data_IF_574506666417
#
_entry.id   IF_574506666417
#
_cell.length_a   1.000
_cell.length_b   1.000
_cell.length_c   1.000
_cell.angle_alpha   90.00
_cell.angle_beta   90.00
_cell.angle_gamma   90.00
#
_symmetry.space_group_name_H-M   'P 1'
#
loop_
_entity.id
_entity.type
_entity.pdbx_description
1 polymer ?
#
# COMPACT_ATOMS: atom_id res chain seq x y z
N UNK A 1 16.68 24.73 -5.18
CA UNK A 1 16.55 24.92 -3.50
C UNK A 1 15.21 25.35 -3.47
N UNK A 2 14.20 24.50 -2.38
CA UNK A 2 14.69 23.84 -1.37
C UNK A 2 12.79 23.81 -0.74
N UNK A 3 12.00 23.10 -1.51
CA UNK A 3 10.71 23.18 -1.24
C UNK A 3 10.53 21.72 -0.29
N UNK A 4 10.49 21.88 1.09
CA UNK A 4 10.59 21.06 2.15
C UNK A 4 10.17 19.49 1.72
N UNK A 5 10.73 18.87 1.96
CA UNK A 5 10.80 17.09 1.80
C UNK A 5 9.46 16.41 2.28
N UNK A 6 9.18 17.04 3.33
CA UNK A 6 8.06 16.24 3.80
C UNK A 6 6.94 16.91 4.50
N UNK A 7 5.72 18.17 3.59
CA UNK A 7 4.90 18.76 3.85
C UNK A 7 3.79 18.36 5.18
N UNK A 8 3.59 16.78 4.67
CA UNK A 8 2.71 16.27 5.72
C UNK A 8 3.29 15.48 7.25
N UNK A 9 4.18 16.38 7.60
CA UNK A 9 4.41 16.33 9.01
C UNK A 9 4.58 17.39 9.94
N UNK A 10 3.65 18.26 9.15
CA UNK A 10 2.96 19.72 10.07
C UNK A 10 1.52 19.23 10.23
N UNK A 11 0.91 19.58 11.15
CA UNK A 11 -0.50 19.73 11.56
C UNK A 11 -1.08 20.33 11.05
N UNK A 12 -0.77 21.59 11.05
CA UNK A 12 -1.16 22.55 9.77
C UNK A 12 -1.61 22.24 8.41
N UNK A 13 -0.78 21.43 8.01
CA UNK A 13 -1.06 21.45 6.41
C UNK A 13 -1.61 19.95 6.46
N UNK A 14 -3.01 19.84 6.85
CA UNK A 14 -3.95 18.45 6.15
C UNK A 14 -3.60 18.74 4.69
N UNK A 15 -3.84 17.77 3.89
CA UNK A 15 -4.48 17.96 2.76
C UNK A 15 -5.59 18.59 2.32
N UNK A 16 -5.96 19.55 1.59
CA UNK A 16 -7.41 19.63 1.14
C UNK A 16 -8.63 20.18 2.33
N UNK A 17 -7.88 20.31 3.80
CA UNK A 17 -8.58 20.86 4.88
C UNK A 17 -9.38 22.74 4.79
N UNK A 18 -9.09 23.19 3.86
CA UNK A 18 -9.62 24.56 3.38
C UNK A 18 -10.80 24.00 2.22
N UNK A 19 -10.40 22.97 1.62
CA UNK A 19 -11.70 22.91 0.37
C UNK A 19 -12.78 22.15 1.42
N UNK A 20 -12.83 21.30 2.28
CA UNK A 20 -13.66 20.79 3.00
C UNK A 20 -14.46 21.63 3.80
N UNK A 21 -13.92 22.94 4.33
CA UNK A 21 -14.07 23.92 5.33
C UNK A 21 -15.26 24.74 4.90
N UNK A 22 -15.28 25.00 3.36
CA UNK A 22 -16.24 25.56 2.61
C UNK A 22 -17.77 24.53 2.16
N UNK A 23 -17.72 23.51 2.87
CA UNK A 23 -18.82 22.66 2.40
C UNK A 23 -19.83 22.33 3.53
N UNK A 24 -19.40 23.03 5.01
CA UNK A 24 -19.48 22.44 5.98
C UNK A 24 -20.15 23.23 6.88
N UNK A 25 -21.48 23.62 7.28
CA UNK A 25 -21.75 24.49 8.51
C UNK A 25 -21.31 24.88 9.68
N UNK A 26 -20.77 25.80 10.33
CA UNK A 26 -20.16 26.08 11.04
C UNK A 26 -19.81 24.95 12.66
N UNK A 27 -20.88 24.09 12.98
CA UNK A 27 -20.91 23.16 14.02
C UNK A 27 -20.03 22.06 13.51
N UNK A 28 -19.56 21.30 12.24
CA UNK A 28 -19.10 20.26 11.60
C UNK A 28 -17.53 20.38 11.89
N UNK A 29 -17.26 21.45 12.25
CA UNK A 29 -15.61 22.37 11.72
C UNK A 29 -14.72 20.75 12.76
N UNK A 30 -15.37 20.80 14.17
CA UNK A 30 -14.47 20.04 15.01
C UNK A 30 -14.11 18.73 14.46
N UNK A 31 -15.55 17.57 14.17
CA UNK A 31 -15.21 16.94 13.50
C UNK A 31 -15.06 16.67 12.74
N UNK A 32 -14.69 17.36 11.51
CA UNK A 32 -14.26 16.84 10.03
C UNK A 32 -12.14 17.46 10.44
N UNK A 33 -12.33 17.98 11.28
CA UNK A 33 -10.62 17.75 12.24
C UNK A 33 -10.38 16.67 12.75
N UNK A 34 -10.96 15.87 13.55
CA UNK A 34 -10.92 15.03 14.16
C UNK A 34 -11.01 13.47 13.17
N UNK A 35 -11.94 13.81 12.12
CA UNK A 35 -11.76 12.41 10.83
C UNK A 35 -10.91 12.82 10.30
N UNK A 36 -10.37 14.06 9.52
CA UNK A 36 -9.05 14.17 9.15
C UNK A 36 -7.24 13.78 9.95
N UNK A 37 -7.48 14.03 11.11
CA UNK A 37 -6.07 13.82 12.14
C UNK A 37 -6.41 11.91 11.88
N UNK A 38 -7.73 11.52 11.87
CA UNK A 38 -7.71 9.49 12.32
C UNK A 38 -7.04 9.18 10.88
N UNK A 39 -7.41 9.99 9.63
CA UNK A 39 -7.23 9.40 8.09
C UNK A 39 -6.31 9.50 8.06
N UNK A 40 -4.96 10.79 8.52
CA UNK A 40 -3.72 11.20 8.90
C UNK A 40 -2.84 10.11 9.45
N UNK A 41 -3.25 9.57 10.39
CA UNK A 41 -2.41 8.32 11.37
C UNK A 41 -2.43 7.36 10.69
N UNK A 42 -3.62 6.66 9.78
CA UNK A 42 -4.15 5.76 9.90
C UNK A 42 -3.41 5.20 8.39
N UNK A 43 -3.18 6.76 7.38
CA UNK A 43 -2.05 6.48 6.63
C UNK A 43 -0.68 6.26 6.88
N UNK A 44 -0.19 7.11 8.11
CA UNK A 44 0.77 6.79 8.55
C UNK A 44 1.42 5.53 9.18
N UNK A 45 0.45 4.77 9.57
CA UNK A 45 0.54 3.81 10.26
C UNK A 45 0.90 2.72 8.66
N UNK A 46 -0.12 2.71 7.90
CA UNK A 46 0.35 2.06 6.52
C UNK A 46 1.27 2.20 6.27
N UNK A 47 1.72 3.11 5.77
CA UNK A 47 3.32 3.61 5.37
C UNK A 47 4.60 3.19 6.64
N UNK A 48 4.35 3.23 7.52
CA UNK A 48 5.45 2.74 8.45
C UNK A 48 5.24 1.25 8.30
N UNK A 49 4.27 0.51 8.30
CA UNK A 49 4.33 -1.08 8.25
C UNK A 49 4.82 -0.68 7.13
N UNK A 50 4.60 -0.41 5.80
CA UNK A 50 5.00 -0.53 4.44
C UNK A 50 6.95 -0.70 4.34
N UNK A 51 7.13 0.39 4.60
CA UNK A 51 8.49 0.55 4.91
C UNK A 51 9.13 -0.49 5.96
N UNK A 52 8.96 -0.56 7.51
CA UNK A 52 9.51 -1.45 7.85
C UNK A 52 9.78 -3.16 7.42
N UNK A 53 8.82 -3.54 6.63
CA UNK A 53 8.41 -4.83 5.63
C UNK A 53 9.22 -5.17 4.97
N UNK A 54 9.44 -3.97 4.24
CA UNK A 54 10.24 -3.86 2.78
C UNK A 54 12.26 -3.96 3.64
N UNK A 55 12.21 -2.70 4.22
CA UNK A 55 13.69 -2.72 5.10
C UNK A 55 13.67 -4.33 5.77
N UNK A 56 12.51 -4.99 6.15
CA UNK A 56 12.79 -6.04 7.01
C UNK A 56 13.70 -7.39 6.08
N UNK A 57 12.86 -7.37 4.73
CA UNK A 57 13.05 -7.88 3.33
C UNK A 57 14.51 -7.54 2.56
N UNK A 58 14.41 -6.72 2.16
CA UNK A 58 15.86 -5.82 1.99
C UNK A 58 17.15 -6.53 2.56
N UNK A 59 17.28 -6.07 4.23
CA UNK A 59 17.94 -6.74 5.16
C UNK A 59 18.24 -8.13 4.91
N UNK A 60 17.14 -8.57 5.12
CA UNK A 60 17.51 -10.25 5.29
C UNK A 60 18.35 -10.57 3.53
N UNK A 61 17.61 -10.46 2.56
CA UNK A 61 18.59 -10.42 1.56
C UNK A 61 20.23 -9.81 1.35
N UNK A 62 20.34 -8.74 1.91
CA UNK A 62 21.66 -8.05 2.01
C UNK A 62 22.87 -9.21 3.55
N UNK A 63 21.82 -8.84 4.60
CA UNK A 63 22.86 -9.53 5.27
C UNK A 63 23.20 -11.12 4.82
N UNK A 64 22.31 -11.87 4.49
CA UNK A 64 22.62 -13.27 4.42
C UNK A 64 23.34 -13.27 3.22
N UNK A 65 23.65 -12.36 1.61
CA UNK A 65 24.61 -12.56 0.69
C UNK A 65 25.91 -11.88 0.77
N UNK A 66 26.01 -10.75 1.47
CA UNK A 66 27.26 -10.31 2.33
C UNK A 66 27.42 -10.88 3.47
N UNK A 67 27.48 -10.96 4.28
CA UNK A 67 27.12 -11.67 5.64
C UNK A 67 27.33 -13.07 5.82
N UNK A 68 25.92 -13.62 5.81
CA UNK A 68 26.14 -15.05 6.77
C UNK A 68 26.60 -16.01 5.32
N UNK A 69 26.33 -16.19 4.04
CA UNK A 69 26.82 -16.88 2.83
C UNK A 69 28.33 -17.19 3.12
N UNK A 70 28.69 -16.08 2.51
CA UNK A 70 30.63 -15.86 2.79
C UNK A 70 30.77 -16.61 4.12
N UNK A 71 30.79 -16.41 5.63
CA UNK A 71 30.42 -16.52 6.13
C UNK A 71 30.73 -18.49 6.78
N UNK A 72 29.65 -18.84 6.39
CA UNK A 72 29.19 -20.18 6.02
C UNK A 72 30.22 -20.80 5.25
N UNK A 73 30.46 -20.30 4.13
CA UNK A 73 31.20 -21.73 3.42
C UNK A 73 32.71 -21.23 3.41
N UNK A 74 32.82 -19.93 4.15
CA UNK A 74 34.40 -20.08 4.75
C UNK A 74 34.53 -20.63 5.94
N UNK A 75 34.14 -21.23 6.89
CA UNK A 75 34.12 -21.88 8.25
C UNK A 75 33.44 -23.15 8.38
N UNK A 76 32.85 -23.78 7.51
CA UNK A 76 32.42 -25.08 7.64
C UNK A 76 32.27 -25.93 6.15
N UNK A 77 33.07 -27.17 6.50
CA UNK A 77 33.58 -28.00 5.43
C UNK A 77 32.34 -28.16 4.30
N UNK A 78 32.37 -28.53 2.74
CA UNK A 78 31.45 -28.50 2.21
C UNK A 78 29.75 -29.46 2.29
N UNK A 79 30.22 -30.25 2.96
CA UNK A 79 29.11 -31.26 3.59
C UNK A 79 28.14 -30.82 4.44
N UNK A 80 29.02 -29.67 5.47
CA UNK A 80 28.11 -29.20 6.15
C UNK A 80 27.59 -27.98 6.12
N UNK A 81 28.52 -27.08 5.54
CA UNK A 81 27.60 -25.76 4.71
C UNK A 81 26.71 -26.16 3.75
N UNK A 82 26.40 -27.32 2.62
CA UNK A 82 25.33 -27.69 2.22
C UNK A 82 24.03 -28.48 2.96
N UNK A 83 24.54 -28.80 4.50
CA UNK A 83 23.01 -29.39 5.25
C UNK A 83 23.06 -28.39 5.71
N UNK A 84 23.80 -27.05 6.46
CA UNK A 84 23.06 -25.95 6.46
C UNK A 84 22.23 -25.25 6.09
N UNK A 85 22.66 -24.87 5.06
CA UNK A 85 21.83 -24.18 3.39
C UNK A 85 20.50 -24.24 3.31
N UNK A 86 20.47 -26.41 3.13
CA UNK A 86 19.68 -26.82 2.99
C UNK A 86 17.91 -26.59 3.94
N UNK A 87 18.67 -26.68 5.45
CA UNK A 87 17.53 -26.01 6.23
C UNK A 87 17.30 -24.75 6.12
N UNK A 88 18.34 -23.41 6.11
CA UNK A 88 18.24 -22.13 5.90
C UNK A 88 17.28 -21.87 4.84
N UNK A 89 17.62 -22.13 3.94
CA UNK A 89 16.61 -21.25 2.48
C UNK A 89 15.02 -21.47 2.36
N UNK A 90 14.70 -22.64 3.21
CA UNK A 90 13.22 -22.71 2.71
C UNK A 90 12.81 -21.28 3.92
N UNK A 91 13.22 -21.10 4.90
CA UNK A 91 12.87 -20.36 5.87
C UNK A 91 13.55 -19.11 5.65
N UNK A 92 14.27 -18.84 5.22
CA UNK A 92 14.90 -17.48 4.09
C UNK A 92 13.82 -17.18 3.43
N UNK A 93 13.00 -17.69 2.25
CA UNK A 93 12.29 -17.36 1.17
C UNK A 93 11.20 -17.38 2.12
N UNK A 94 10.60 -17.86 2.77
CA UNK A 94 9.28 -17.83 3.71
C UNK A 94 9.30 -15.79 4.51
N UNK A 95 10.50 -15.90 4.49
CA UNK A 95 10.38 -14.23 5.45
C UNK A 95 10.21 -13.16 4.39
N UNK A 96 11.05 -13.58 2.99
CA UNK A 96 11.02 -12.84 1.99
C UNK A 96 9.29 -12.60 1.86
N UNK A 97 8.82 -13.85 2.06
CA UNK A 97 7.33 -13.93 1.04
C UNK A 97 6.20 -13.29 2.28
N UNK A 98 6.69 -13.45 3.33
CA UNK A 98 5.67 -13.02 4.85
C UNK A 98 5.80 -11.08 4.33
N UNK A 99 7.20 -10.78 4.29
CA UNK A 99 7.37 -9.32 4.38
C UNK A 99 6.95 -8.79 3.40
N UNK A 100 7.08 -9.47 1.87
CA UNK A 100 6.72 -8.96 0.43
C UNK A 100 4.99 -8.64 0.91
N UNK A 101 4.31 -10.23 1.17
CA UNK A 101 2.88 -9.76 1.58
C UNK A 101 2.49 -8.81 2.66
N UNK A 102 2.81 -8.34 3.88
CA UNK A 102 2.59 -6.98 4.46
C UNK A 102 2.91 -6.28 3.84
N UNK A 103 4.06 -6.01 3.04
CA UNK A 103 4.38 -4.88 1.84
C UNK A 103 3.42 -4.66 1.79
N UNK A 104 2.71 -5.33 0.18
CA UNK A 104 1.85 -5.60 -0.43
C UNK A 104 0.38 -5.19 0.38
N UNK A 105 0.26 -6.06 1.33
CA UNK A 105 -1.32 -5.33 2.50
C UNK A 105 -1.24 -3.77 2.62
N UNK A 106 -0.32 -3.33 3.43
CA UNK A 106 -0.51 -2.20 3.86
C UNK A 106 0.03 -1.26 2.86
N UNK A 107 0.31 -1.79 1.10
CA UNK A 107 0.79 -0.67 0.26
C UNK A 107 -0.74 -0.55 -1.02
N UNK A 108 -1.23 -1.10 -0.42
CA UNK A 108 -2.97 -1.45 -1.09
C UNK A 108 -4.02 -1.21 -0.02
N UNK A 109 -3.86 -1.22 1.38
CA UNK A 109 -5.07 -0.25 1.65
C UNK A 109 -4.46 1.37 2.30
N UNK A 110 -3.60 1.37 1.40
CA UNK A 110 -3.56 3.39 1.51
C UNK A 110 -4.76 3.76 0.87
N UNK A 111 -5.28 3.54 0.05
CA UNK A 111 -6.18 4.19 -1.15
C UNK A 111 -7.78 3.93 -0.59
N UNK A 112 -7.75 2.57 0.78
CA UNK A 112 -8.77 3.05 1.55
C UNK A 112 -9.33 4.34 2.41
N UNK A 113 -8.17 5.11 2.38
CA UNK A 113 -7.92 6.42 3.38
C UNK A 113 -8.33 7.88 2.13
N UNK A 114 -7.14 7.48 1.11
CA UNK A 114 -7.34 8.57 0.17
C UNK A 114 -7.49 8.00 -1.53
N UNK A 115 -8.61 8.05 -1.82
CA UNK A 115 -9.00 7.49 -3.52
C UNK A 115 -8.02 7.79 -4.29
N UNK A 116 -7.47 8.95 -4.47
CA UNK A 116 -6.48 9.52 -5.52
C UNK A 116 -5.60 8.95 -5.17
N UNK A 117 -4.82 7.98 -4.66
CA UNK A 117 -3.94 6.98 -4.69
C UNK A 117 -4.06 5.85 -5.18
N UNK A 118 -5.42 5.50 -6.16
CA UNK A 118 -5.86 4.29 -6.64
C UNK A 118 -5.33 4.75 -8.10
N UNK A 119 -3.67 5.77 -8.42
CA UNK A 119 -3.36 6.08 -9.41
C UNK A 119 -2.88 4.43 -10.45
N UNK A 120 -2.59 4.29 -12.03
CA UNK A 120 -2.17 3.52 -12.60
C UNK A 120 -0.92 2.96 -12.14
N UNK A 121 -0.07 3.81 -11.47
CA UNK A 121 1.61 3.94 -11.35
C UNK A 121 1.95 3.10 -9.85
N UNK A 122 0.62 2.65 -8.93
CA UNK A 122 0.38 2.12 -7.94
C UNK A 122 0.24 0.67 -8.19
N UNK A 123 -0.39 0.47 -9.57
CA UNK A 123 -0.88 -1.03 -9.75
C UNK A 123 1.30 -1.90 -9.96
N UNK A 124 1.94 -0.60 -10.70
CA UNK A 124 3.36 -1.49 -10.80
C UNK A 124 3.54 -1.96 -9.74
N UNK A 125 4.23 -1.43 -8.42
CA UNK A 125 4.56 -1.44 -7.33
C UNK A 125 3.50 -2.95 -6.83
N UNK A 126 2.41 -2.78 -6.59
CA UNK A 126 1.65 -3.71 -6.27
C UNK A 126 1.79 -5.18 -6.97
N UNK A 127 2.02 -5.07 -9.00
CA UNK A 127 2.14 -6.14 -9.54
C UNK A 127 3.98 -6.79 -9.30
N UNK A 128 4.86 -5.47 -8.73
CA UNK A 128 6.05 -6.02 -8.05
C UNK A 128 6.21 -7.30 -6.96
N UNK A 129 5.41 -6.62 -5.75
CA UNK A 129 5.48 -7.16 -4.92
C UNK A 129 4.61 -8.27 -4.88
N UNK A 130 3.75 -8.35 -5.45
CA UNK A 130 3.04 -9.81 -6.10
C UNK A 130 4.49 -11.02 -6.54
N UNK A 131 4.65 -10.20 -7.71
CA UNK A 131 6.01 -11.32 -8.61
C UNK A 131 7.12 -11.56 -7.25
N UNK A 132 7.26 -10.59 -6.24
CA UNK A 132 8.32 -11.27 -5.30
C UNK A 132 7.72 -12.32 -4.31
N UNK A 133 6.18 -12.00 -3.78
CA UNK A 133 6.05 -13.35 -3.06
C UNK A 133 5.73 -14.93 -4.21
N UNK A 134 5.40 -14.09 -5.34
CA UNK A 134 5.49 -15.53 -6.59
C UNK A 134 6.72 -16.02 -6.54
N UNK A 135 8.13 -15.10 -6.62
CA UNK A 135 9.27 -15.49 -6.94
C UNK A 135 9.76 -16.65 -5.53
N UNK A 136 9.19 -15.73 -4.33
CA UNK A 136 9.91 -16.41 -2.85
C UNK A 136 9.20 -17.97 -2.81
N UNK A 137 8.09 -17.93 -3.08
CA UNK A 137 7.48 -19.42 -3.03
C UNK A 137 8.11 -20.31 -3.84
N UNK A 138 8.08 -19.98 -5.48
CA UNK A 138 8.81 -20.65 -5.93
C UNK A 138 9.87 -21.44 -6.30
N UNK A 139 10.96 -20.19 -5.24
CA UNK A 139 12.46 -20.43 -5.06
C UNK A 139 12.61 -21.46 -3.90
N UNK A 140 11.30 -21.49 -2.47
CA UNK A 140 11.54 -22.04 -1.49
C UNK A 140 10.87 -23.73 -1.54
N UNK A 141 9.74 -23.48 -2.16
CA UNK A 141 8.69 -24.76 -2.65
C UNK A 141 9.68 -25.87 -3.71
N UNK A 142 10.04 -25.16 -5.16
CA UNK A 142 10.13 -25.96 -6.25
C UNK A 142 12.17 -25.93 -6.54
N UNK A 143 12.83 -24.71 -6.23
CA UNK A 143 13.84 -24.52 -7.03
C UNK A 143 14.63 -25.17 -6.12
N UNK A 144 14.68 -24.78 -4.87
CA UNK A 144 15.56 -25.14 -3.49
C UNK A 144 15.10 -26.81 -3.46
N UNK A 145 14.49 -27.46 -3.78
CA UNK A 145 14.74 -28.91 -3.69
C UNK A 145 14.78 -29.59 -5.09
N UNK A 146 15.20 -28.49 -6.05
CA UNK A 146 15.40 -29.26 -7.22
C UNK A 146 17.10 -28.86 -7.12
N UNK A 147 17.81 -27.91 -6.86
CA UNK A 147 18.95 -27.40 -6.75
C UNK A 147 19.79 -29.16 -5.71
N UNK A 148 18.72 -29.50 -4.02
CA UNK A 148 18.99 -30.36 -3.45
C UNK A 148 19.21 -31.89 -4.61
N UNK A 149 18.35 -31.91 -5.36
CA UNK A 149 18.29 -33.00 -5.88
C UNK A 149 19.68 -33.45 -6.78
N UNK A 150 19.61 -32.36 -7.72
CA UNK A 150 20.69 -32.22 -8.59
C UNK A 150 22.11 -32.51 -7.73
N UNK A 151 22.52 -31.32 -6.75
CA UNK A 151 23.41 -31.68 -5.86
C UNK A 151 23.73 -33.28 -5.76
N UNK A 152 22.50 -33.71 -5.10
CA UNK A 152 22.82 -35.28 -4.89
C UNK A 152 23.16 -36.65 -5.90
N UNK A 153 22.77 -36.16 -6.68
CA UNK A 153 22.90 -36.56 -8.26
C UNK A 153 24.26 -36.75 -8.71
N UNK A 154 25.04 -36.09 -7.69
CA UNK A 154 26.71 -36.37 -7.75
C UNK A 154 27.06 -35.65 -9.29
N UNK A 155 28.54 -35.78 -9.91
CA UNK A 155 29.09 -35.05 -10.88
C UNK A 155 28.30 -35.26 -12.29
N UNK A 156 27.46 -36.49 -12.55
CA UNK A 156 26.59 -36.56 -14.06
C UNK A 156 25.58 -35.37 -13.74
N UNK A 157 25.27 -34.74 -12.66
CA UNK A 157 24.09 -33.64 -12.76
C UNK A 157 24.52 -32.21 -12.49
N UNK A 158 25.80 -32.26 -12.05
CA UNK A 158 26.43 -31.06 -12.03
C UNK A 158 25.76 -29.54 -13.07
N UNK A 159 26.17 -30.24 -14.20
CA UNK A 159 25.65 -28.94 -15.49
C UNK A 159 23.81 -28.31 -15.00
N UNK A 160 23.52 -29.31 -14.57
CA UNK A 160 22.07 -28.98 -14.19
C UNK A 160 22.34 -28.02 -12.70
N UNK A 161 22.88 -28.76 -11.79
CA UNK A 161 22.92 -28.02 -10.36
C UNK A 161 23.46 -26.66 -10.59
N UNK A 162 24.38 -25.98 -11.29
CA UNK A 162 24.69 -25.05 -11.85
C UNK A 162 23.90 -23.84 -12.52
N UNK A 163 23.15 -24.73 -13.38
CA UNK A 163 21.96 -23.75 -14.47
C UNK A 163 21.16 -23.40 -13.04
N UNK A 164 20.78 -24.34 -12.06
CA UNK A 164 19.65 -23.94 -10.42
C UNK A 164 20.03 -23.29 -10.03
N UNK A 165 21.41 -23.35 -9.70
CA UNK A 165 21.91 -22.26 -8.68
C UNK A 165 21.80 -21.02 -9.17
N UNK A 166 22.67 -20.95 -10.68
CA UNK A 166 22.36 -19.68 -10.56
C UNK A 166 21.25 -18.65 -11.34
N UNK A 167 19.79 -19.65 -11.33
CA UNK A 167 18.97 -19.42 -11.52
C UNK A 167 18.55 -18.94 -10.53
N UNK A 168 18.76 -19.33 -9.52
CA UNK A 168 18.48 -18.99 -8.02
C UNK A 168 18.86 -17.07 -7.70
N UNK A 169 20.35 -17.88 -7.77
CA UNK A 169 21.58 -16.12 -7.53
C UNK A 169 20.21 -15.06 -8.37
N UNK A 170 19.92 -15.23 -9.40
CA UNK A 170 19.25 -14.04 -10.64
C UNK A 170 17.92 -13.56 -10.04
N UNK A 171 17.21 -14.77 -9.75
CA UNK A 171 15.90 -14.33 -8.76
C UNK A 171 16.60 -13.29 -7.53
N UNK A 172 17.08 -13.84 -6.93
CA UNK A 172 17.66 -13.17 -5.67
C UNK A 172 17.81 -11.91 -5.92
N UNK A 173 18.51 -11.34 -7.07
CA UNK A 173 19.51 -10.45 -7.25
C UNK A 173 17.75 -9.39 -7.97
N UNK A 174 16.78 -10.02 -8.83
CA UNK A 174 16.06 -9.46 -8.91
C UNK A 174 15.28 -9.15 -7.71
N UNK A 175 14.88 -9.99 -7.19
CA UNK A 175 13.84 -9.70 -5.90
C UNK A 175 14.60 -8.13 -4.92
N UNK A 176 16.15 -8.09 -5.11
CA UNK A 176 16.28 -6.81 -4.67
C UNK A 176 16.72 -5.67 -5.01
N UNK A 177 16.84 -5.84 -6.51
CA UNK A 177 16.37 -4.81 -7.28
C UNK A 177 14.96 -4.36 -7.46
N UNK A 178 14.18 -5.12 -7.11
CA UNK A 178 12.42 -5.22 -7.06
C UNK A 178 12.17 -3.89 -5.61
N UNK A 179 13.14 -4.66 -4.41
CA UNK A 179 12.74 -4.13 -3.26
C UNK A 179 13.12 -2.53 -3.03
N UNK A 180 14.67 -2.12 -3.72
CA UNK A 180 15.07 -1.25 -3.98
C UNK A 180 14.24 -0.14 -4.81
N UNK A 181 13.64 -0.19 -5.93
CA UNK A 181 12.48 0.34 -6.94
C UNK A 181 11.77 0.34 -5.74
N UNK A 182 10.97 -0.58 -5.11
CA UNK A 182 9.88 -0.15 -4.19
C UNK A 182 10.03 0.71 -3.17
N UNK A 183 11.68 0.89 -2.55
CA UNK A 183 11.72 2.10 -1.35
C UNK A 183 11.85 3.50 -2.64
N UNK A 184 12.34 3.65 -3.49
CA UNK A 184 12.79 4.35 -4.19
C UNK A 184 11.27 4.76 -4.71
N UNK A 185 10.23 4.37 -5.50
CA UNK A 185 8.92 4.53 -5.94
C UNK A 185 8.02 5.38 -4.42
N UNK A 186 8.25 5.04 -3.42
CA UNK A 186 7.95 4.93 -1.98
C UNK A 186 8.31 6.13 -1.67
N UNK A 187 9.08 6.67 -1.71
CA UNK A 187 10.06 7.73 -1.22
C UNK A 187 9.87 9.07 -2.43
N UNK A 188 9.25 8.35 -3.54
CA UNK A 188 9.20 9.69 -4.55
C UNK A 188 7.74 10.02 -4.81
N UNK A 189 6.61 9.65 -4.23
CA UNK A 189 5.50 9.77 -4.55
C UNK A 189 4.78 11.11 -4.20
N UNK A 190 4.05 11.61 -4.92
CA UNK A 190 3.48 12.80 -4.61
C UNK A 190 2.32 12.68 -2.92
N UNK A 191 2.37 13.76 -2.22
CA UNK A 191 1.33 13.86 -1.18
C UNK A 191 -0.37 13.82 -1.90
N UNK A 192 -1.03 13.17 -0.80
CA UNK A 192 -2.27 12.92 -1.14
C UNK A 192 -2.84 14.77 -0.81
N UNK A 193 -3.47 14.78 -1.88
CA UNK A 193 -4.43 16.27 -2.05
C UNK A 193 -5.43 16.48 -1.32
N UNK A 194 -6.25 15.64 -1.10
CA UNK A 194 -7.36 15.70 -0.26
C UNK A 194 -7.68 15.25 1.42
N UNK A 195 -8.65 15.51 1.66
CA UNK A 195 -8.55 15.15 3.09
C UNK A 195 -8.73 13.82 3.42
N UNK A 196 -9.21 12.91 2.27
CA UNK A 196 -9.07 11.34 2.60
C UNK A 196 -10.78 11.40 2.96
N UNK A 197 -10.77 9.98 2.81
CA UNK A 197 -12.65 9.09 3.05
C UNK A 197 -12.81 10.18 4.70
N UNK A 198 -13.54 11.32 4.58
CA UNK A 198 -14.11 12.19 5.91
C UNK A 198 -15.25 10.90 6.28
N UNK A 199 -14.95 10.19 6.88
CA UNK A 199 -16.70 9.44 7.46
C UNK A 199 -17.11 10.32 8.38
N UNK A 200 -18.54 10.45 8.53
CA UNK A 200 -18.80 11.11 9.62
C UNK A 200 -19.26 9.92 10.39
N UNK A 201 -19.57 10.47 11.73
CA UNK A 201 -20.10 9.49 13.21
C UNK A 201 -21.45 9.31 12.49
N UNK A 202 -21.87 7.73 13.32
CA UNK A 202 -23.31 7.47 12.81
C UNK A 202 -24.48 8.42 13.30
N UNK A 203 -24.20 9.05 14.55
CA UNK A 203 -25.03 10.12 14.73
C UNK A 203 -24.83 11.42 14.08
N UNK A 204 -23.27 11.76 13.43
CA UNK A 204 -23.88 12.83 12.77
C UNK A 204 -24.35 12.73 11.37
N UNK A 205 -24.15 11.27 10.68
CA UNK A 205 -24.78 11.17 9.25
C UNK A 205 -26.37 11.06 9.57
N UNK A 206 -27.18 10.20 11.07
CA UNK A 206 -28.38 10.29 10.83
C UNK A 206 -28.70 11.88 10.87
N UNK A 207 -27.98 12.68 11.58
CA UNK A 207 -28.43 14.26 11.82
C UNK A 207 -28.23 15.04 10.45
N UNK A 208 -27.12 14.68 9.60
CA UNK A 208 -27.00 15.59 8.65
C UNK A 208 -28.17 15.11 7.66
N UNK A 209 -28.59 14.08 7.18
CA UNK A 209 -29.62 13.13 6.45
C UNK A 209 -31.21 13.90 6.77
N UNK A 210 -30.94 14.07 8.29
CA UNK A 210 -32.36 14.63 8.75
C UNK A 210 -32.45 15.80 8.23
N UNK A 211 -31.35 16.54 8.32
CA UNK A 211 -31.29 17.89 7.96
C UNK A 211 -31.62 18.61 6.16
N UNK A 212 -30.97 17.72 5.92
CA UNK A 212 -30.94 17.54 4.37
C UNK A 212 -32.43 17.09 3.99
N UNK A 213 -33.15 16.30 4.59
CA UNK A 213 -34.69 16.43 4.56
C UNK A 213 -35.24 16.77 4.71
N UNK A 214 -35.08 17.62 5.35
CA UNK A 214 -35.92 19.20 5.81
C UNK A 214 -35.85 20.08 4.91
N UNK A 215 -34.26 20.57 4.83
CA UNK A 215 -34.05 21.28 3.34
C UNK A 215 -35.09 21.27 2.40
N UNK A 216 -34.71 19.60 1.76
CA UNK A 216 -35.24 19.61 0.59
C UNK A 216 -36.39 19.66 0.42
N UNK A 217 -37.53 19.45 1.25
CA UNK A 217 -38.42 19.39 1.83
C UNK A 217 -39.61 20.92 1.73
N UNK A 218 -38.28 22.12 2.64
CA UNK A 218 -38.87 23.60 2.30
C UNK A 218 -38.63 23.80 1.04
N UNK A 219 -37.46 23.55 0.06
CA UNK A 219 -37.05 23.63 -1.28
C UNK A 219 -38.24 23.56 -1.91
N UNK A 220 -38.93 22.04 -1.51
CA UNK A 220 -40.38 21.39 -2.60
C UNK A 220 -41.28 22.27 -2.45
N UNK A 221 -41.73 22.48 -1.41
CA UNK A 221 -43.00 23.73 -0.94
C UNK A 221 -42.72 25.18 -1.15
N UNK A 222 -41.68 25.32 -1.18
CA UNK A 222 -41.31 27.11 -1.59
C UNK A 222 -41.09 27.06 -3.24
N UNK A 223 -40.75 26.12 -4.46
CA UNK A 223 -41.19 25.81 -5.60
C UNK A 223 -42.68 25.45 -6.18
N UNK A 224 -43.16 24.42 -5.24
CA UNK A 224 -44.90 24.21 -5.03
C UNK A 224 -45.72 25.58 -5.14
N UNK A 225 -45.37 26.54 -3.72
CA UNK A 225 -46.01 27.96 -3.80
C UNK A 225 -45.55 28.89 -4.86
N UNK A 226 -44.29 28.79 -5.28
CA UNK A 226 -44.03 29.66 -6.95
C UNK A 226 -44.85 29.68 -8.08
N UNK A 227 -44.99 27.69 -7.95
CA UNK A 227 -45.73 27.37 -9.37
C UNK A 227 -46.94 27.70 -9.54
N UNK A 228 -47.61 28.12 -8.07
CA UNK A 228 -48.98 27.90 -7.98
C UNK A 228 -49.47 29.70 -8.39
N UNK A 229 -48.36 30.59 -7.53
CA UNK A 229 -48.60 31.74 -8.01
C UNK A 229 -48.26 31.88 -9.62
N UNK A 230 -47.38 31.21 -9.97
CA UNK A 230 -47.64 31.70 -11.84
C UNK A 230 -49.06 31.07 -12.43
N UNK A 231 -49.38 30.05 -11.95
CA UNK A 231 -50.56 29.39 -12.59
C UNK A 231 -52.11 30.77 -12.55
N UNK A 232 -51.96 31.10 -11.25
CA UNK A 232 -53.20 31.85 -10.52
C UNK A 232 -52.70 33.20 -11.04
N UNK A 233 -51.69 33.56 -11.87
CA UNK A 233 -51.36 34.58 -12.53
C UNK A 233 -51.31 34.77 -14.01
N UNK A 234 -51.43 33.89 -14.24
CA UNK A 234 -51.88 33.99 -15.97
C UNK A 234 -53.50 34.25 -16.15
N UNK A 235 -53.90 35.21 -17.06
CA UNK A 235 -55.01 35.51 -16.86
C UNK A 235 -55.97 34.74 -17.81
N UNK A 236 -56.93 33.78 -17.35
CA UNK A 236 -58.16 33.21 -17.89
C UNK A 236 -58.24 33.92 -19.62
N UNK A 237 -58.26 33.35 -20.46
CA UNK A 237 -59.04 33.65 -21.76
C UNK A 237 -60.25 33.47 -21.47
N UNK A 238 -60.49 35.17 -21.42
CA UNK A 238 -62.19 34.73 -21.47
C UNK A 238 -62.79 34.54 -22.88
N UNK A 239 -64.03 33.73 -22.61
CA UNK A 239 -64.26 33.29 -24.32
C UNK A 239 -64.87 34.08 -25.34
#
# INVERSE_FOLDING_TARGET
>A
MGRGRWPWLRRDAAPGFDQARHLTPTGYHSKLEEAIVTAVQLLRLFDFVYATSIVGWLGAILFFSFGVAPIIFAVLDPESAAKFVRRLFPRYYLWIAIASVISLASFTSRPLVYPELRAWNNLIVQGLLLAVILIALYCGNSLTPAINKARDAGETQKPRFDALHKRSVRLNVAMLAIGIYCVFAFETRSAPQSAGIVELSVEDKAEYERRLRETLNELLEAKAKRSAQRRGAEPVPTP
#
